data_IF_350527431779
#
_entry.id   IF_350527431779
#
_cell.length_a   1.000
_cell.length_b   1.000
_cell.length_c   1.000
_cell.angle_alpha   90.00
_cell.angle_beta   90.00
_cell.angle_gamma   90.00
#
_symmetry.space_group_name_H-M   'P 1'
#
loop_
_entity.id
_entity.type
_entity.pdbx_description
1 polymer ?
#
# COMPACT_ATOMS: atom_id res chain seq x y z
N UNK A 1 -48.86 -65.43 -32.05
CA UNK A 1 -48.05 -64.97 -31.36
C UNK A 1 -47.43 -63.77 -31.41
N UNK A 2 -48.26 -63.21 -30.05
CA UNK A 2 -48.07 -61.27 -30.71
C UNK A 2 -46.86 -61.56 -29.44
N UNK A 3 -45.41 -61.08 -30.46
CA UNK A 3 -44.18 -60.63 -29.53
C UNK A 3 -44.21 -58.94 -29.12
N UNK A 4 -44.54 -59.10 -27.83
CA UNK A 4 -43.75 -57.71 -26.91
C UNK A 4 -42.90 -57.30 -27.00
N UNK A 5 -42.60 -56.09 -27.81
CA UNK A 5 -41.23 -55.72 -28.19
C UNK A 5 -41.40 -54.45 -26.49
N UNK A 6 -40.58 -54.83 -25.40
CA UNK A 6 -39.75 -53.65 -24.17
C UNK A 6 -39.33 -52.87 -25.23
N UNK A 7 -39.49 -51.47 -24.89
CA UNK A 7 -38.52 -50.01 -25.55
C UNK A 7 -37.25 -50.06 -23.87
N UNK A 8 -36.30 -50.27 -24.22
CA UNK A 8 -35.23 -49.74 -23.36
C UNK A 8 -35.19 -47.80 -23.92
N UNK A 9 -35.05 -47.00 -22.71
CA UNK A 9 -35.34 -46.05 -22.93
C UNK A 9 -33.47 -45.97 -22.27
N UNK A 10 -32.50 -45.54 -23.48
CA UNK A 10 -31.12 -45.07 -22.55
C UNK A 10 -31.19 -43.52 -22.50
N UNK A 11 -31.52 -43.72 -20.76
CA UNK A 11 -31.00 -42.25 -20.43
C UNK A 11 -29.67 -41.99 -20.36
N UNK A 12 -29.10 -41.23 -21.43
CA UNK A 12 -27.52 -40.79 -21.12
C UNK A 12 -27.51 -39.58 -20.37
N UNK A 13 -26.81 -39.80 -18.90
CA UNK A 13 -26.91 -39.06 -17.99
C UNK A 13 -25.66 -38.00 -18.18
N UNK A 14 -25.41 -37.21 -18.95
CA UNK A 14 -23.91 -36.37 -19.10
C UNK A 14 -24.24 -36.14 -17.71
N UNK A 15 -22.76 -36.54 -16.97
CA UNK A 15 -21.89 -36.39 -15.85
C UNK A 15 -21.45 -34.50 -16.48
N UNK A 16 -21.87 -33.70 -16.49
CA UNK A 16 -21.34 -32.17 -16.33
C UNK A 16 -20.64 -31.98 -15.49
N UNK A 17 -18.71 -32.13 -15.48
CA UNK A 17 -17.85 -32.16 -14.30
C UNK A 17 -17.53 -30.78 -14.70
N UNK A 18 -18.86 -29.97 -13.48
CA UNK A 18 -18.01 -28.64 -13.13
C UNK A 18 -16.41 -29.16 -12.43
N UNK A 19 -15.76 -28.64 -13.19
CA UNK A 19 -14.05 -28.23 -12.79
C UNK A 19 -14.48 -26.51 -11.68
N UNK A 20 -14.75 -27.24 -10.59
CA UNK A 20 -13.93 -25.99 -10.00
C UNK A 20 -12.56 -25.69 -10.44
N UNK A 21 -13.10 -24.38 -11.42
CA UNK A 21 -11.82 -23.74 -10.82
C UNK A 21 -11.36 -23.23 -9.91
N UNK A 22 -10.38 -23.70 -9.17
CA UNK A 22 -9.66 -23.39 -7.93
C UNK A 22 -9.41 -21.60 -8.07
N UNK A 23 -10.52 -20.72 -7.35
CA UNK A 23 -9.63 -19.76 -7.18
C UNK A 23 -8.42 -19.97 -6.60
N UNK A 24 -7.41 -19.69 -7.41
CA UNK A 24 -6.20 -19.42 -6.86
C UNK A 24 -6.18 -18.50 -5.71
N UNK A 25 -6.06 -18.76 -4.71
CA UNK A 25 -6.15 -17.83 -3.63
C UNK A 25 -4.83 -16.88 -3.87
N UNK A 26 -5.30 -15.22 -4.14
CA UNK A 26 -4.16 -14.42 -4.52
C UNK A 26 -3.07 -13.75 -3.58
N UNK A 27 -2.11 -15.45 -3.37
CA UNK A 27 -1.17 -15.59 -2.69
C UNK A 27 0.22 -14.00 -2.58
N UNK A 28 -0.40 -12.99 -1.88
CA UNK A 28 -0.04 -11.72 -1.92
C UNK A 28 1.36 -12.11 -1.46
N UNK A 29 2.57 -11.88 -1.92
CA UNK A 29 4.02 -11.90 -1.40
C UNK A 29 4.47 -10.85 -0.62
N UNK A 30 3.83 -9.27 -1.22
CA UNK A 30 4.07 -8.15 -0.70
C UNK A 30 3.62 -7.12 -1.19
N UNK A 31 3.30 -5.71 -0.15
CA UNK A 31 2.56 -4.98 -0.94
C UNK A 31 2.73 -3.69 -0.18
N UNK A 32 3.76 -3.10 -0.76
CA UNK A 32 3.75 -1.29 0.05
C UNK A 32 3.08 -0.16 -0.77
N UNK A 33 1.94 0.35 -0.51
CA UNK A 33 1.10 1.13 -0.61
C UNK A 33 2.41 2.78 -0.72
N UNK A 34 3.56 2.35 -0.48
CA UNK A 34 4.85 3.78 0.11
C UNK A 34 3.95 4.89 0.31
N UNK A 35 3.24 5.13 1.41
CA UNK A 35 2.61 6.63 1.63
C UNK A 35 3.22 6.88 2.81
N UNK A 36 3.90 6.57 3.29
CA UNK A 36 4.14 6.69 5.05
C UNK A 36 5.01 8.23 4.90
N UNK A 37 5.19 8.91 3.74
CA UNK A 37 5.85 10.66 3.93
C UNK A 37 7.03 10.59 4.66
N UNK A 38 7.47 9.93 5.98
CA UNK A 38 8.38 10.61 6.43
C UNK A 38 9.45 9.11 7.05
N UNK A 39 10.72 9.30 7.52
CA UNK A 39 11.17 8.07 8.03
C UNK A 39 11.70 6.96 6.79
N UNK A 40 12.88 6.22 7.59
CA UNK A 40 13.33 5.26 6.82
C UNK A 40 12.63 3.70 6.54
N UNK A 41 11.23 3.33 6.70
CA UNK A 41 10.34 2.33 6.70
C UNK A 41 8.95 2.47 5.30
N UNK A 42 9.32 1.77 4.19
CA UNK A 42 8.20 1.75 3.68
C UNK A 42 7.62 0.31 4.56
N UNK A 43 6.19 0.16 4.70
CA UNK A 43 5.39 -1.07 5.33
C UNK A 43 4.98 -1.66 4.33
N UNK A 44 5.20 -2.96 5.00
CA UNK A 44 4.62 -4.12 4.07
C UNK A 44 2.97 -3.90 4.49
N UNK A 45 1.81 -4.07 4.25
CA UNK A 45 0.72 -4.32 4.55
C UNK A 45 0.16 -5.53 4.12
N UNK A 46 1.04 -6.85 3.04
CA UNK A 46 0.40 -7.99 2.97
C UNK A 46 0.44 -8.67 4.35
N UNK A 47 0.89 -8.54 5.45
CA UNK A 47 0.78 -9.21 6.70
C UNK A 47 2.16 -10.38 6.63
N UNK A 48 2.82 -10.21 5.36
CA UNK A 48 3.95 -11.13 5.67
C UNK A 48 5.46 -10.19 6.04
N UNK A 49 5.51 -9.00 6.92
CA UNK A 49 6.36 -8.44 7.55
C UNK A 49 8.00 -8.62 6.73
N UNK A 50 7.77 -8.14 5.37
CA UNK A 50 8.36 -7.99 4.35
C UNK A 50 8.59 -6.13 4.37
N UNK A 51 8.67 -5.65 5.32
CA UNK A 51 9.03 -4.06 5.20
C UNK A 51 10.19 -3.50 4.64
N UNK A 52 10.53 -2.91 3.52
CA UNK A 52 11.22 -2.02 2.77
C UNK A 52 12.23 -0.93 3.62
N UNK A 53 13.16 -1.13 3.68
CA UNK A 53 14.49 0.00 4.32
C UNK A 53 15.02 0.67 3.15
N UNK A 54 14.34 2.38 3.95
CA UNK A 54 14.89 3.38 2.56
C UNK A 54 15.86 3.76 3.22
N UNK A 55 16.88 3.84 2.01
CA UNK A 55 18.24 4.63 2.26
C UNK A 55 18.33 6.09 1.74
N UNK A 56 19.63 7.08 2.28
CA UNK A 56 19.44 8.31 1.82
C UNK A 56 18.58 9.07 1.82
N UNK A 57 17.03 9.00 2.71
CA UNK A 57 16.09 9.23 2.81
C UNK A 57 16.10 10.63 2.58
N UNK A 58 16.92 11.52 2.76
CA UNK A 58 17.09 13.06 3.30
C UNK A 58 17.27 13.95 2.06
N UNK A 59 17.97 13.05 1.13
CA UNK A 59 18.96 13.58 0.13
C UNK A 59 18.86 12.92 -1.02
N UNK A 60 18.25 11.87 -0.97
CA UNK A 60 18.55 10.50 -2.12
C UNK A 60 17.10 10.76 -2.93
N UNK A 61 16.59 11.71 -2.96
CA UNK A 61 15.13 11.52 -3.60
C UNK A 61 14.74 12.79 -4.28
N UNK A 62 13.56 13.10 -5.03
CA UNK A 62 13.17 13.85 -5.71
C UNK A 62 11.80 15.31 -4.73
N UNK A 63 11.50 14.94 -3.48
CA UNK A 63 10.87 15.40 -2.82
C UNK A 63 10.95 16.69 -2.11
N UNK A 64 11.19 17.50 -0.86
CA UNK A 64 11.17 19.12 -0.72
C UNK A 64 12.03 18.52 0.25
N UNK A 65 13.42 19.46 -0.38
CA UNK A 65 14.76 18.87 0.47
C UNK A 65 15.27 18.01 0.07
N UNK A 66 15.04 17.58 -1.09
CA UNK A 66 16.15 16.38 -1.47
C UNK A 66 15.79 15.06 -0.86
N UNK A 67 14.59 15.13 -0.23
CA UNK A 67 13.74 14.04 0.67
C UNK A 67 13.56 12.37 -0.41
N UNK A 68 13.55 11.77 -0.11
CA UNK A 68 13.09 10.38 -0.91
C UNK A 68 11.50 10.24 -0.59
N UNK A 69 10.60 10.83 0.20
CA UNK A 69 9.48 11.46 0.20
C UNK A 69 8.83 12.35 -0.20
N UNK A 70 7.79 12.33 -1.42
CA UNK A 70 7.69 13.38 -2.09
C UNK A 70 6.17 13.56 -2.37
N UNK A 71 5.54 14.63 -1.80
CA UNK A 71 4.07 14.93 -2.72
C UNK A 71 3.98 14.81 -4.28
N UNK A 72 2.73 14.28 -4.20
CA UNK A 72 1.98 13.98 -5.95
C UNK A 72 1.41 14.65 -5.86
N UNK A 73 0.38 15.51 -6.25
CA UNK A 73 -0.84 15.83 -7.11
C UNK A 73 -1.89 14.67 -7.38
N UNK A 74 -1.21 13.82 -7.70
CA UNK A 74 -2.51 12.37 -8.02
C UNK A 74 -2.51 11.58 -7.34
N UNK A 75 -0.98 11.21 -6.82
CA UNK A 75 -0.98 9.86 -6.15
C UNK A 75 -0.89 10.58 -3.94
N UNK A 76 -0.84 11.55 -3.77
CA UNK A 76 -0.51 12.26 -2.74
C UNK A 76 1.24 11.50 -2.32
N UNK A 77 1.06 11.48 -1.05
CA UNK A 77 2.82 10.71 -1.00
C UNK A 77 3.44 9.80 -1.45
N UNK A 78 4.48 9.84 -2.44
CA UNK A 78 4.86 8.84 -3.23
C UNK A 78 6.43 8.65 -2.44
N UNK A 79 7.02 7.58 -2.96
CA UNK A 79 8.28 7.47 -2.74
C UNK A 79 9.09 8.14 -4.16
N UNK A 80 10.48 8.81 -4.06
CA UNK A 80 10.75 9.17 -5.52
C UNK A 80 12.39 9.12 -4.83
N UNK A 81 12.96 9.01 -6.35
CA UNK A 81 14.90 8.45 -6.76
C UNK A 81 15.11 9.70 -7.61
N UNK A 82 16.03 9.90 -6.94
CA UNK A 82 17.21 11.17 -7.71
C UNK A 82 18.01 10.49 -8.86
N UNK A 83 18.01 8.84 -9.06
CA UNK A 83 18.54 8.43 -9.77
C UNK A 83 20.36 8.72 -9.76
N UNK A 84 20.95 9.23 -9.07
CA UNK A 84 22.63 9.36 -8.15
C UNK A 84 22.84 8.46 -7.59
N UNK A 85 23.81 7.00 -8.37
CA UNK A 85 24.68 6.27 -8.35
C UNK A 85 25.78 6.76 -6.97
N UNK A 86 25.75 5.82 -6.70
CA UNK A 86 26.47 5.41 -4.77
C UNK A 86 25.27 6.50 -3.81
N UNK A 87 25.02 7.75 -4.22
CA UNK A 87 24.22 8.37 -3.29
C UNK A 87 22.34 9.45 -3.38
N UNK A 88 21.86 8.52 -4.16
CA UNK A 88 20.47 8.86 -4.48
C UNK A 88 19.36 7.76 -3.38
N UNK A 89 18.64 7.55 -3.29
CA UNK A 89 17.96 7.29 -2.59
C UNK A 89 17.27 5.67 -2.85
N UNK A 90 17.27 4.43 -2.70
CA UNK A 90 17.25 3.61 -2.75
C UNK A 90 16.16 2.59 -1.56
N UNK A 91 14.98 1.49 -2.12
CA UNK A 91 14.90 1.02 -0.63
C UNK A 91 15.12 -0.58 -0.91
N UNK A 92 14.85 -1.53 0.29
CA UNK A 92 15.44 -2.65 0.11
C UNK A 92 14.48 -3.58 1.02
N UNK A 93 14.03 -4.20 0.06
CA UNK A 93 12.73 -5.44 1.21
C UNK A 93 13.85 -6.12 2.06
N UNK A 94 13.38 -6.33 3.36
CA UNK A 94 13.34 -7.10 4.02
C UNK A 94 15.03 -7.23 4.90
N UNK A 95 15.67 -8.17 5.04
CA UNK A 95 16.99 -8.53 5.72
C UNK A 95 17.55 -9.69 4.91
N UNK A 96 17.83 -9.11 3.32
CA UNK A 96 18.21 -10.41 2.79
C UNK A 96 19.75 -10.96 3.04
N UNK A 97 19.76 -11.82 2.57
CA UNK A 97 18.95 -13.05 1.93
C UNK A 97 18.35 -13.66 2.92
N UNK A 98 18.34 -13.81 4.02
CA UNK A 98 17.25 -14.04 5.06
C UNK A 98 16.03 -13.80 4.58
N UNK A 99 15.39 -12.87 4.12
CA UNK A 99 14.23 -12.36 4.00
C UNK A 99 14.52 -10.86 3.07
N UNK A 100 12.86 -10.60 2.32
CA UNK A 100 12.95 -10.18 1.55
C UNK A 100 13.37 -10.06 -0.16
N UNK A 101 13.92 -11.79 -0.40
CA UNK A 101 14.10 -11.81 -2.06
C UNK A 101 13.37 -12.46 -2.13
N UNK A 102 13.04 -11.73 -3.95
CA UNK A 102 12.11 -12.31 -4.53
C UNK A 102 12.01 -14.33 -4.45
N UNK A 103 10.86 -14.55 -4.50
CA UNK A 103 10.53 -16.07 -4.67
C UNK A 103 11.27 -16.65 -5.54
N UNK A 104 12.19 -17.52 -5.97
CA UNK A 104 13.06 -18.35 -6.75
C UNK A 104 11.87 -18.62 -8.16
N UNK A 105 12.27 -18.09 -9.20
CA UNK A 105 10.85 -18.32 -10.65
C UNK A 105 11.92 -19.09 -11.00
N UNK A 106 11.11 -20.47 -11.36
CA UNK A 106 11.69 -21.29 -12.19
C UNK A 106 10.97 -21.27 -13.96
N UNK A 107 11.46 -21.90 -14.59
CA UNK A 107 11.39 -22.18 -16.25
C UNK A 107 10.14 -23.24 -16.22
N UNK A 108 9.67 -23.65 -14.79
CA UNK A 108 8.50 -24.85 -14.74
C UNK A 108 7.29 -24.05 -14.95
N UNK A 109 6.28 -24.81 -15.24
CA UNK A 109 5.04 -24.02 -15.98
C UNK A 109 4.29 -24.16 -14.43
N UNK A 110 4.56 -24.47 -13.23
CA UNK A 110 3.83 -24.28 -11.78
C UNK A 110 4.56 -23.04 -11.10
N UNK A 111 5.85 -22.74 -11.53
CA UNK A 111 5.99 -21.53 -10.73
C UNK A 111 5.82 -20.10 -11.74
N UNK A 112 4.65 -19.50 -10.80
CA UNK A 112 4.31 -18.23 -11.43
C UNK A 112 4.32 -17.30 -10.47
N UNK A 113 4.32 -15.77 -11.30
CA UNK A 113 4.16 -14.38 -10.57
C UNK A 113 3.84 -13.31 -11.50
N UNK A 114 2.94 -12.15 -10.37
CA UNK A 114 2.74 -11.08 -10.78
C UNK A 114 3.84 -9.85 -10.14
N UNK A 115 4.17 -8.97 -10.64
CA UNK A 115 4.55 -7.68 -10.35
C UNK A 115 3.84 -6.59 -10.86
N UNK A 116 3.58 -5.67 -9.82
CA UNK A 116 2.55 -4.50 -10.38
C UNK A 116 3.68 -3.00 -9.41
N UNK A 117 3.27 -2.20 -10.01
CA UNK A 117 3.39 -0.87 -9.39
C UNK A 117 3.26 0.35 -10.50
N UNK A 118 2.92 1.11 -9.88
CA UNK A 118 2.84 2.83 -10.31
C UNK A 118 4.49 3.10 -10.36
N UNK A 119 4.94 3.92 -11.68
CA UNK A 119 5.88 4.81 -11.60
C UNK A 119 5.49 6.18 -12.70
N UNK A 120 6.18 6.63 -12.41
CA UNK A 120 6.59 8.17 -12.98
C UNK A 120 8.17 8.33 -13.19
N UNK A 121 8.68 8.20 -14.55
CA UNK A 121 9.49 8.65 -14.97
C UNK A 121 10.27 9.56 -14.94
N UNK A 122 11.55 9.88 -14.52
CA UNK A 122 11.83 11.25 -14.88
C UNK A 122 13.13 11.01 -15.86
N UNK A 123 13.93 10.12 -16.47
CA UNK A 123 14.43 9.93 -17.32
C UNK A 123 14.08 8.97 -18.57
N UNK A 124 14.47 9.43 -19.44
CA UNK A 124 14.19 8.51 -21.00
C UNK A 124 15.14 7.05 -20.86
N UNK A 125 14.67 6.32 -22.04
CA UNK A 125 14.44 5.19 -21.83
C UNK A 125 16.15 4.64 -21.41
N UNK A 126 16.39 3.78 -20.98
CA UNK A 126 17.93 3.47 -20.50
C UNK A 126 17.74 1.59 -20.37
N UNK A 127 18.62 1.84 -18.83
CA UNK A 127 18.87 0.15 -18.31
C UNK A 127 19.14 0.01 -16.71
N UNK A 128 18.41 1.36 -16.37
CA UNK A 128 18.32 1.91 -14.92
C UNK A 128 17.04 1.06 -13.95
N UNK A 129 17.56 0.63 -12.80
CA UNK A 129 16.45 -0.10 -11.93
C UNK A 129 15.38 0.56 -11.68
N UNK A 130 14.34 0.36 -11.85
CA UNK A 130 12.93 0.85 -11.20
C UNK A 130 12.90 -0.49 -10.48
N UNK A 131 12.30 -1.31 -10.55
CA UNK A 131 11.98 -2.38 -9.71
C UNK A 131 13.04 -3.98 -9.98
N UNK A 132 13.36 -4.41 -8.72
CA UNK A 132 14.36 -5.74 -8.96
C UNK A 132 15.40 -5.67 -8.55
N UNK A 133 16.21 -6.14 -9.31
CA UNK A 133 17.81 -6.17 -8.87
C UNK A 133 18.90 -6.45 -9.40
N UNK A 134 19.98 -6.09 -9.50
CA UNK A 134 21.10 -6.75 -10.96
C UNK A 134 22.26 -7.40 -9.75
N UNK A 135 22.47 -7.42 -8.35
CA UNK A 135 23.28 -8.22 -7.62
C UNK A 135 22.65 -8.12 -6.25
N UNK A 136 23.92 -8.93 -5.38
CA UNK A 136 23.84 -9.48 -4.56
C UNK A 136 23.94 -8.35 -3.30
N UNK A 137 22.98 -8.68 -2.12
CA UNK A 137 23.26 -8.10 -1.07
C UNK A 137 24.53 -7.33 -0.55
N UNK A 138 25.48 -8.22 -0.39
CA UNK A 138 26.83 -7.58 -0.59
C UNK A 138 27.59 -6.52 -1.79
N UNK A 139 26.38 -5.98 -3.06
CA UNK A 139 26.91 -5.20 -4.04
C UNK A 139 27.47 -6.04 -5.37
N UNK A 140 27.91 -7.20 -5.26
CA UNK A 140 29.00 -7.68 -5.91
C UNK A 140 27.88 -8.15 -7.24
N UNK A 141 28.40 -8.67 -8.50
CA UNK A 141 27.14 -9.17 -9.40
C UNK A 141 27.38 -10.48 -9.38
N UNK A 142 26.52 -11.51 -9.20
CA UNK A 142 26.59 -12.45 -8.97
C UNK A 142 27.46 -13.65 -10.04
N UNK A 143 27.39 -14.86 -9.23
CA UNK A 143 28.68 -15.39 -10.13
C UNK A 143 28.54 -17.26 -10.29
N UNK A 144 27.67 -17.66 -11.66
CA UNK A 144 27.85 -16.78 -12.70
C UNK A 144 26.48 -15.55 -12.30
N UNK A 145 26.70 -14.69 -13.38
CA UNK A 145 25.54 -13.66 -13.76
C UNK A 145 24.30 -13.95 -13.61
N UNK A 146 23.49 -13.10 -12.80
CA UNK A 146 21.89 -13.41 -12.98
C UNK A 146 21.32 -12.36 -11.99
N UNK A 147 20.61 -11.69 -12.89
CA UNK A 147 19.56 -11.51 -12.38
C UNK A 147 18.00 -10.64 -12.92
N UNK A 148 17.04 -10.24 -12.19
CA UNK A 148 15.62 -9.82 -13.06
C UNK A 148 15.35 -8.41 -12.86
N UNK A 149 15.24 -7.25 -13.40
CA UNK A 149 15.04 -6.09 -13.50
C UNK A 149 13.60 -5.62 -14.33
N UNK A 150 12.84 -4.76 -13.66
CA UNK A 150 12.38 -3.89 -14.26
C UNK A 150 12.79 -2.29 -15.09
N UNK A 151 13.20 -2.25 -16.12
CA UNK A 151 13.71 -0.79 -16.37
C UNK A 151 12.85 0.25 -16.98
N UNK A 152 13.52 1.37 -17.64
CA UNK A 152 12.16 2.10 -18.38
C UNK A 152 12.05 1.38 -20.32
N UNK A 153 12.79 0.63 -20.52
CA UNK A 153 13.13 -0.19 -21.60
C UNK A 153 12.34 -1.64 -21.67
N UNK A 154 12.43 -2.32 -20.98
CA UNK A 154 12.03 -3.57 -20.74
C UNK A 154 12.39 -4.60 -19.57
N UNK A 155 11.71 -5.41 -19.33
CA UNK A 155 11.96 -6.46 -18.57
C UNK A 155 12.57 -7.19 -18.93
N UNK A 156 13.88 -7.23 -17.87
CA UNK A 156 15.02 -8.63 -18.72
C UNK A 156 15.18 -9.20 -17.68
N UNK A 157 15.92 -10.15 -17.90
CA UNK A 157 16.58 -11.65 -16.63
C UNK A 157 17.57 -12.08 -17.03
N UNK A 158 19.18 -12.47 -16.66
CA UNK A 158 20.19 -12.85 -17.00
C UNK A 158 20.30 -13.89 -15.72
N UNK A 159 20.73 -14.97 -16.87
CA UNK A 159 21.10 -16.65 -16.36
C UNK A 159 22.34 -16.77 -17.33
N UNK A 160 23.50 -15.92 -16.95
CA UNK A 160 24.90 -15.42 -17.76
C UNK A 160 24.65 -15.05 -19.59
N UNK A 161 23.25 -14.67 -19.60
CA UNK A 161 22.69 -14.89 -20.76
C UNK A 161 21.34 -13.67 -20.86
N UNK A 162 21.52 -13.06 -21.39
CA UNK A 162 20.12 -11.76 -21.14
C UNK A 162 19.43 -12.03 -21.90
N UNK A 163 18.30 -12.32 -21.39
CA UNK A 163 16.41 -12.36 -21.81
C UNK A 163 16.02 -10.85 -21.69
N UNK A 164 14.92 -11.26 -22.15
CA UNK A 164 14.07 -9.56 -21.86
C UNK A 164 12.62 -10.22 -22.75
N UNK A 165 11.88 -8.86 -21.83
CA UNK A 165 10.54 -8.85 -22.65
C UNK A 165 10.50 -7.15 -22.68
N UNK A 166 10.56 -7.06 -24.37
CA UNK A 166 10.05 -5.91 -24.63
C UNK A 166 9.22 -5.16 -24.51
N UNK A 167 9.42 -3.85 -24.54
CA UNK A 167 7.30 -3.01 -24.71
C UNK A 167 8.14 -1.48 -25.19
N UNK A 168 7.28 -0.58 -25.76
CA UNK A 168 7.56 0.53 -25.88
C UNK A 168 8.55 1.56 -24.83
N UNK A 169 9.13 2.49 -24.90
CA UNK A 169 10.22 2.45 -23.98
C UNK A 169 9.00 3.84 -22.81
N UNK A 170 9.28 3.67 -21.79
CA UNK A 170 8.29 4.43 -20.75
C UNK A 170 8.79 6.34 -20.93
N UNK A 171 7.97 7.11 -21.28
CA UNK A 171 7.64 8.49 -21.47
C UNK A 171 7.86 9.02 -20.24
N UNK A 172 8.80 9.81 -19.75
CA UNK A 172 9.21 11.17 -19.14
C UNK A 172 7.94 11.74 -18.41
N UNK A 173 8.02 11.80 -17.11
CA UNK A 173 6.93 12.50 -16.63
C UNK A 173 5.39 12.42 -16.17
N UNK A 174 5.05 11.00 -17.07
CA UNK A 174 3.70 10.41 -16.92
C UNK A 174 3.72 9.08 -15.59
N UNK A 175 2.48 9.31 -15.21
CA UNK A 175 2.47 7.91 -14.14
C UNK A 175 1.83 7.20 -15.49
N UNK A 176 2.15 5.96 -15.41
CA UNK A 176 2.02 4.60 -15.72
C UNK A 176 2.04 3.04 -14.81
N UNK A 177 1.05 2.44 -14.71
CA UNK A 177 0.65 1.34 -14.23
C UNK A 177 1.72 0.25 -15.24
N UNK A 178 2.23 -0.38 -14.22
CA UNK A 178 2.79 -1.46 -14.90
C UNK A 178 2.65 -2.91 -14.27
N UNK A 179 2.38 -3.77 -15.22
CA UNK A 179 2.24 -5.21 -14.24
C UNK A 179 3.11 -6.17 -15.62
N UNK A 180 3.70 -7.22 -14.78
CA UNK A 180 4.61 -8.19 -15.19
C UNK A 180 3.70 -9.32 -14.93
N UNK A 181 3.37 -10.46 -15.46
CA UNK A 181 2.87 -11.69 -15.49
C UNK A 181 3.59 -12.90 -15.70
N UNK A 182 4.20 -13.52 -15.14
CA UNK A 182 4.04 -14.84 -15.20
C UNK A 182 3.06 -16.19 -15.23
N UNK A 183 3.21 -16.69 -16.30
CA UNK A 183 1.70 -17.55 -17.00
C UNK A 183 2.65 -18.74 -16.80
N UNK A 184 2.96 -19.89 -16.61
CA UNK A 184 3.59 -21.20 -16.93
C UNK A 184 4.63 -20.90 -17.72
N UNK A 185 5.13 -20.66 -18.73
CA UNK A 185 6.41 -20.63 -19.47
C UNK A 185 6.34 -18.88 -20.71
N UNK A 186 4.95 -18.43 -20.11
CA UNK A 186 5.23 -16.70 -20.86
C UNK A 186 5.07 -15.86 -19.84
N UNK A 187 6.07 -14.66 -20.13
CA UNK A 187 6.12 -13.42 -19.48
C UNK A 187 4.98 -12.56 -20.53
N UNK A 188 4.10 -11.43 -19.48
CA UNK A 188 3.05 -10.96 -20.36
C UNK A 188 3.23 -9.13 -19.76
N UNK A 189 3.57 -8.22 -20.71
CA UNK A 189 3.64 -6.93 -19.81
C UNK A 189 2.38 -6.27 -20.01
N UNK A 190 1.46 -5.79 -19.00
CA UNK A 190 0.59 -5.20 -19.07
C UNK A 190 1.03 -3.70 -18.73
N UNK A 191 0.56 -2.30 -19.24
CA UNK A 191 0.51 -0.78 -19.04
C UNK A 191 -0.94 -0.51 -19.11
N UNK A 192 -1.24 0.07 -17.77
CA UNK A 192 -2.34 0.70 -17.90
C UNK A 192 -3.47 -0.24 -17.76
N UNK A 193 -3.19 -1.54 -17.06
CA UNK A 193 -4.60 -3.10 -17.16
C UNK A 193 -4.50 -3.69 -18.41
N UNK A 194 -3.72 -2.73 -19.78
CA UNK A 194 -4.05 -3.63 -20.87
C UNK A 194 -2.36 -4.43 -21.25
N UNK A 195 -2.73 -5.28 -21.91
CA UNK A 195 -1.58 -6.36 -22.33
C UNK A 195 -1.08 -5.45 -23.38
N UNK A 196 0.68 -4.97 -23.37
CA UNK A 196 1.43 -4.32 -24.22
C UNK A 196 2.35 -4.92 -24.99
N UNK A 197 3.18 -6.44 -24.43
CA UNK A 197 3.87 -7.30 -25.13
C UNK A 197 3.68 -8.35 -24.08
N UNK A 198 4.95 -9.37 -24.90
CA UNK A 198 4.48 -10.84 -24.06
C UNK A 198 6.13 -11.91 -24.64
N UNK A 199 6.53 -12.66 -23.91
CA UNK A 199 7.86 -13.10 -24.16
C UNK A 199 7.60 -14.70 -23.75
N UNK A 200 8.25 -15.83 -24.18
CA UNK A 200 8.98 -16.69 -23.62
C UNK A 200 9.88 -17.15 -23.16
N UNK A 201 9.83 -17.27 -21.80
CA UNK A 201 10.66 -17.95 -21.02
C UNK A 201 12.04 -19.00 -20.74
N UNK A 202 13.10 -18.99 -21.66
CA UNK A 202 13.65 -19.94 -21.87
C UNK A 202 14.69 -20.34 -20.64
N UNK A 203 15.18 -19.51 -20.06
CA UNK A 203 16.03 -19.83 -18.35
C UNK A 203 15.79 -19.04 -17.33
N UNK A 204 15.72 -19.20 -16.29
CA UNK A 204 15.44 -18.49 -15.25
C UNK A 204 16.62 -18.07 -14.17
N UNK A 205 17.00 -17.39 -13.08
CA UNK A 205 18.08 -17.33 -12.14
C UNK A 205 17.64 -18.59 -10.93
N UNK A 206 18.63 -18.73 -10.61
CA UNK A 206 19.05 -19.96 -9.55
C UNK A 206 18.96 -19.10 -7.96
N UNK A 207 19.84 -18.53 -7.97
CA UNK A 207 19.77 -17.85 -6.55
C UNK A 207 19.03 -17.06 -6.27
N UNK A 208 18.18 -16.90 -4.78
CA UNK A 208 17.82 -16.00 -4.78
C UNK A 208 18.02 -14.50 -4.67
N UNK A 209 16.93 -13.67 -5.45
CA UNK A 209 17.27 -12.37 -5.87
C UNK A 209 16.73 -11.30 -4.67
N UNK A 210 17.64 -10.55 -4.29
CA UNK A 210 17.00 -9.22 -3.64
C UNK A 210 16.22 -8.33 -4.43
N UNK A 211 15.30 -7.83 -3.32
CA UNK A 211 14.33 -6.74 -4.24
C UNK A 211 14.46 -5.32 -3.87
N UNK A 212 14.65 -4.25 -4.61
CA UNK A 212 14.96 -2.94 -4.42
C UNK A 212 14.01 -2.46 -4.93
N UNK A 213 13.73 -0.85 -4.77
CA UNK A 213 12.99 -0.14 -5.64
C UNK A 213 14.30 1.15 -5.96
N UNK A 214 14.15 1.86 -6.88
CA UNK A 214 15.19 2.68 -7.66
C UNK A 214 16.67 2.30 -7.94
N UNK A 215 16.43 0.72 -7.75
CA UNK A 215 18.43 0.70 -7.93
C UNK A 215 19.41 0.16 -7.08
N UNK A 216 20.21 -0.18 -6.90
CA UNK A 216 21.10 -0.48 -5.74
C UNK A 216 22.79 -0.27 -6.59
N UNK A 217 23.57 0.61 -6.16
CA UNK A 217 24.91 0.68 -5.90
C UNK A 217 24.91 1.80 -7.42
N UNK A 218 24.56 1.36 -8.45
CA UNK A 218 24.40 2.05 -10.00
C UNK A 218 23.62 1.11 -10.11
N UNK A 219 23.07 2.02 -11.84
CA UNK A 219 22.40 1.67 -12.45
C UNK A 219 20.51 2.26 -11.86
N UNK A 220 20.86 3.58 -11.33
CA UNK A 220 19.88 3.94 -10.18
C UNK A 220 19.08 4.76 -11.01
N UNK A 221 17.55 4.47 -11.07
CA UNK A 221 16.55 4.98 -11.39
C UNK A 221 15.86 6.65 -10.94
N UNK A 222 15.46 7.72 -11.63
CA UNK A 222 14.76 8.93 -11.30
C UNK A 222 13.57 8.82 -11.68
N UNK A 223 12.69 9.36 -10.92
CA UNK A 223 11.28 9.49 -10.73
C UNK A 223 10.58 8.49 -9.76
N UNK A 224 9.18 8.57 -9.53
CA UNK A 224 8.51 8.36 -8.62
C UNK A 224 7.55 7.38 -8.49
N UNK A 225 7.34 6.51 -7.44
CA UNK A 225 6.77 5.19 -7.34
C UNK A 225 5.94 5.21 -6.21
N UNK A 226 4.19 4.44 -6.84
CA UNK A 226 3.58 4.06 -5.42
C UNK A 226 2.78 2.68 -5.70
N UNK A 227 2.70 2.19 -5.02
CA UNK A 227 1.46 1.10 -4.81
C UNK A 227 2.24 -0.16 -5.49
N UNK A 228 3.44 -0.47 -5.19
CA UNK A 228 4.15 -2.00 -5.18
C UNK A 228 3.69 -3.11 -4.63
N UNK A 229 2.84 -4.23 -5.75
CA UNK A 229 2.44 -5.10 -5.53
C UNK A 229 3.23 -6.55 -6.01
N UNK A 230 4.00 -7.48 -4.98
CA UNK A 230 4.14 -8.85 -5.52
C UNK A 230 3.26 -9.98 -5.03
N UNK A 231 2.74 -10.60 -6.23
CA UNK A 231 2.26 -11.80 -6.05
C UNK A 231 2.76 -12.93 -6.29
N UNK A 232 2.95 -13.88 -5.59
CA UNK A 232 3.36 -15.23 -6.07
C UNK A 232 2.13 -16.79 -6.99
N UNK A 233 1.32 -15.24 -7.57
CA UNK A 233 0.29 -16.02 -8.45
C UNK A 233 0.14 -15.54 -9.77
N UNK A 234 0.12 -16.21 -11.03
CA UNK A 234 -0.41 -15.35 -11.99
C UNK A 234 -1.67 -14.95 -12.38
N UNK A 235 -1.86 -13.70 -11.93
CA UNK A 235 -2.98 -12.70 -12.21
C UNK A 235 -3.53 -12.77 -13.16
N UNK A 236 -4.81 -12.71 -13.65
CA UNK A 236 -5.58 -12.50 -14.82
C UNK A 236 -5.86 -11.35 -15.36
N UNK A 237 -5.91 -11.37 -16.61
CA UNK A 237 -6.25 -9.87 -17.22
C UNK A 237 -7.34 -8.69 -16.24
N UNK A 238 -8.74 -9.24 -16.35
CA UNK A 238 -9.73 -8.79 -15.37
C UNK A 238 -9.43 -8.55 -13.65
N UNK A 239 -8.06 -9.33 -13.19
CA UNK A 239 -7.69 -9.05 -11.75
C UNK A 239 -6.19 -7.74 -12.20
N UNK A 240 -5.66 -7.77 -13.06
CA UNK A 240 -4.64 -7.07 -13.50
C UNK A 240 -5.72 -5.48 -14.03
N UNK A 241 -6.42 -5.76 -14.41
CA UNK A 241 -7.48 -4.31 -14.79
C UNK A 241 -7.94 -3.62 -13.05
N UNK A 242 -8.51 -4.84 -12.17
CA UNK A 242 -8.75 -4.33 -10.82
C UNK A 242 -7.35 -4.14 -10.40
N UNK A 243 -6.64 -4.13 -10.26
CA UNK A 243 -5.08 -3.85 -9.59
C UNK A 243 -4.67 -2.44 -10.27
N UNK A 244 -4.91 -2.32 -11.97
CA UNK A 244 -5.16 -1.19 -12.09
C UNK A 244 -6.10 -0.31 -11.96
N UNK A 245 -7.31 -0.40 -11.92
CA UNK A 245 -8.30 0.72 -11.60
C UNK A 245 -8.12 0.70 -9.82
N UNK A 246 -8.06 -0.06 -8.93
CA UNK A 246 -7.78 0.65 -7.95
C UNK A 246 -7.18 1.19 -7.64
N UNK A 247 -6.02 1.56 -8.40
CA UNK A 247 -4.31 2.59 -7.87
C UNK A 247 -3.84 2.45 -6.78
N UNK A 248 -4.11 1.12 -6.09
CA UNK A 248 -3.54 1.59 -4.36
C UNK A 248 -4.56 1.43 -3.97
N UNK A 249 -4.63 1.95 -2.66
CA UNK A 249 -5.19 2.54 -1.44
C UNK A 249 -5.89 3.59 -2.21
N UNK A 250 -5.52 4.28 -3.30
CA UNK A 250 -5.80 5.59 -3.90
C UNK A 250 -6.71 5.41 -5.05
N UNK A 251 -7.61 4.53 -5.32
CA UNK A 251 -8.42 4.65 -6.63
C UNK A 251 -8.98 5.89 -6.37
N UNK A 252 -9.41 6.74 -7.14
CA UNK A 252 -10.36 8.26 -7.05
C UNK A 252 -11.37 7.62 -8.09
N UNK A 253 -11.65 6.74 -8.20
CA UNK A 253 -13.00 5.91 -8.60
C UNK A 253 -14.18 6.20 -7.40
N UNK A 254 -15.21 7.29 -7.98
CA UNK A 254 -15.45 8.19 -6.99
C UNK A 254 -17.43 7.65 -8.02
N UNK A 255 -17.93 7.15 -8.06
CA UNK A 255 -19.55 5.96 -9.06
C UNK A 255 -20.37 7.09 -8.66
N UNK A 256 -20.61 7.40 -7.43
CA UNK A 256 -21.75 8.28 -6.75
C UNK A 256 -20.83 9.68 -6.76
N UNK A 257 -20.08 10.41 -7.38
CA UNK A 257 -19.06 11.70 -7.08
C UNK A 257 -19.82 12.47 -5.70
N UNK A 258 -19.20 11.68 -4.77
CA UNK A 258 -19.66 12.23 -3.50
C UNK A 258 -18.02 12.86 -2.90
N UNK A 259 -16.64 12.55 -3.83
CA UNK A 259 -15.71 12.99 -3.20
C UNK A 259 -15.01 12.10 -1.96
N UNK A 260 -15.60 10.95 -1.96
CA UNK A 260 -15.05 9.35 -1.26
C UNK A 260 -14.67 8.53 -2.73
N UNK A 261 -13.47 7.71 -2.20
CA UNK A 261 -13.17 6.78 -3.00
C UNK A 261 -13.95 5.18 -2.64
N UNK A 262 -14.61 4.98 -4.05
CA UNK A 262 -15.31 3.99 -3.44
C UNK A 262 -14.81 2.47 -3.05
N UNK A 263 -13.15 2.20 -3.37
CA UNK A 263 -12.48 1.26 -2.66
C UNK A 263 -12.13 1.54 -1.05
N UNK A 264 -12.30 2.84 -0.78
CA UNK A 264 -12.39 2.97 0.95
C UNK A 264 -13.55 2.92 1.36
N UNK A 265 -14.83 3.40 0.92
CA UNK A 265 -15.97 2.70 1.18
C UNK A 265 -16.61 1.27 1.30
N UNK A 266 -15.95 1.11 -0.02
CA UNK A 266 -16.31 -0.66 0.12
C UNK A 266 -15.65 -1.20 0.85
N UNK A 267 -14.63 -1.06 1.29
CA UNK A 267 -13.67 -1.43 3.02
C UNK A 267 -14.35 -1.59 3.95
N UNK A 268 -15.26 -0.06 4.09
CA UNK A 268 -15.84 0.34 5.17
C UNK A 268 -17.14 -0.55 5.68
N UNK A 269 -18.14 0.08 4.57
CA UNK A 269 -19.70 -0.42 4.73
C UNK A 269 -20.33 -0.98 3.88
N UNK A 270 -19.40 -1.41 2.54
CA UNK A 270 -19.37 -2.92 1.56
C UNK A 270 -20.62 -2.26 0.76
N UNK A 271 -20.73 -1.05 0.39
CA UNK A 271 -21.41 -0.61 -0.83
C UNK A 271 -20.94 1.19 -0.30
N UNK A 272 -21.74 1.64 -1.71
CA UNK A 272 -20.99 3.27 -1.93
C UNK A 272 -21.82 4.09 -1.35
N UNK A 273 -23.26 3.51 -0.71
CA UNK A 273 -24.55 4.55 -0.69
C UNK A 273 -24.55 4.99 0.64
N UNK A 274 -23.74 4.31 1.56
CA UNK A 274 -24.00 4.39 3.22
C UNK A 274 -23.12 5.42 3.85
N UNK A 275 -21.60 5.29 3.53
CA UNK A 275 -20.60 6.75 3.44
C UNK A 275 -21.08 7.93 2.03
N UNK A 276 -21.44 8.94 3.10
CA UNK A 276 -21.62 10.15 1.59
C UNK A 276 -20.81 11.42 2.28
N UNK A 277 -19.55 11.53 1.57
CA UNK A 277 -18.53 12.38 1.92
C UNK A 277 -19.62 13.77 2.30
N UNK A 278 -19.61 14.54 1.44
CA UNK A 278 -20.58 16.21 2.05
C UNK A 278 -22.00 15.91 1.91
N UNK A 279 -22.28 14.84 2.17
CA UNK A 279 -23.74 14.59 2.52
C UNK A 279 -24.68 15.81 3.26
N UNK A 280 -25.67 15.77 3.22
CA UNK A 280 -26.56 16.77 3.90
C UNK A 280 -27.71 15.98 4.76
N UNK A 281 -26.96 16.00 5.99
CA UNK A 281 -27.48 15.31 7.46
C UNK A 281 -27.14 15.37 8.12
N UNK A 282 -27.47 15.70 9.58
CA UNK A 282 -26.93 15.57 11.22
C UNK A 282 -27.11 14.19 11.61
N UNK A 283 -25.98 13.37 11.83
CA UNK A 283 -25.98 12.05 12.44
C UNK A 283 -26.53 11.24 11.56
N UNK A 284 -26.42 9.81 12.26
CA UNK A 284 -26.11 8.29 11.42
C UNK A 284 -26.73 7.33 10.80
N UNK A 285 -26.30 7.33 9.84
CA UNK A 285 -27.14 6.35 8.37
C UNK A 285 -26.46 6.62 7.01
N UNK A 286 -26.92 5.84 6.16
CA UNK A 286 -26.82 6.37 4.59
C UNK A 286 -27.68 7.84 4.29
N UNK A 287 -26.81 8.84 3.63
CA UNK A 287 -27.31 9.60 3.38
C UNK A 287 -27.12 10.62 3.97
N UNK A 288 -26.24 10.58 5.09
CA UNK A 288 -26.34 11.99 6.28
C UNK A 288 -24.87 12.61 6.26
N UNK A 289 -24.11 12.12 5.67
CA UNK A 289 -22.24 12.34 5.28
C UNK A 289 -21.58 12.85 6.48
N UNK A 290 -21.89 11.88 7.78
CA UNK A 290 -21.53 11.59 9.35
C UNK A 290 -22.08 10.37 10.02
N UNK A 291 -21.36 9.17 9.36
CA UNK A 291 -21.96 8.11 9.29
C UNK A 291 -21.91 7.55 10.77
N UNK A 292 -21.42 7.93 11.62
CA UNK A 292 -20.83 7.86 13.43
C UNK A 292 -21.90 8.69 13.77
N UNK A 293 -22.36 10.07 13.52
CA UNK A 293 -23.17 11.01 14.34
C UNK A 293 -22.09 11.96 15.17
N UNK A 294 -20.56 11.67 14.79
CA UNK A 294 -19.68 12.11 15.76
C UNK A 294 -19.12 14.31 15.39
N UNK A 295 -19.86 14.44 14.46
CA UNK A 295 -19.85 15.78 14.02
C UNK A 295 -18.23 16.16 12.93
N UNK A 296 -17.88 15.22 12.49
CA UNK A 296 -17.23 15.07 11.18
C UNK A 296 -18.00 14.69 10.37
N UNK A 297 -17.81 15.23 8.78
CA UNK A 297 -18.15 14.53 8.09
C UNK A 297 -17.39 13.51 7.50
N UNK A 298 -17.75 12.08 6.62
CA UNK A 298 -17.09 10.80 6.51
C UNK A 298 -16.12 11.39 5.17
N UNK A 299 -15.99 12.52 4.66
CA UNK A 299 -15.48 13.30 3.62
C UNK A 299 -14.11 14.06 5.11
N UNK A 300 -14.14 14.88 5.31
CA UNK A 300 -13.26 15.10 6.86
C UNK A 300 -12.82 14.36 7.61
N UNK A 301 -13.19 13.37 7.56
CA UNK A 301 -12.76 12.15 8.30
C UNK A 301 -11.54 11.35 7.42
N UNK A 302 -12.36 11.34 5.87
CA UNK A 302 -11.05 10.64 4.89
C UNK A 302 -10.18 11.66 4.67
N UNK A 303 -10.18 13.24 4.79
CA UNK A 303 -9.23 13.83 4.16
C UNK A 303 -8.27 14.67 5.04
N UNK A 304 -9.02 15.02 6.19
CA UNK A 304 -8.34 15.89 7.27
C UNK A 304 -7.97 15.07 8.56
N UNK A 305 -8.49 14.22 9.28
CA UNK A 305 -8.10 13.56 10.76
C UNK A 305 -7.59 12.36 10.45
N UNK A 306 -8.01 11.15 9.36
CA UNK A 306 -7.89 10.40 9.25
C UNK A 306 -8.42 9.44 10.05
N UNK A 307 -9.46 9.90 10.55
CA UNK A 307 -10.40 8.53 11.61
C UNK A 307 -11.21 7.67 10.72
N UNK A 308 -11.79 7.01 11.64
CA UNK A 308 -12.74 6.02 11.11
C UNK A 308 -13.95 6.25 11.09
N UNK A 309 -14.64 6.67 10.00
CA UNK A 309 -16.16 7.14 10.01
C UNK A 309 -17.20 6.51 10.36
N UNK A 310 -17.01 4.99 10.62
CA UNK A 310 -17.77 3.94 11.49
C UNK A 310 -17.55 3.84 12.88
N UNK A 311 -17.14 4.90 13.18
CA UNK A 311 -16.32 4.33 15.02
C UNK A 311 -16.42 6.70 15.33
N UNK A 312 -17.38 6.55 16.62
CA UNK A 312 -17.52 7.91 16.92
C UNK A 312 -16.61 8.22 17.82
N UNK A 313 -15.41 7.41 17.84
CA UNK A 313 -14.31 7.82 18.95
C UNK A 313 -13.55 6.73 18.26
N UNK A 314 -11.86 6.64 17.61
CA UNK A 314 -11.27 6.36 16.43
C UNK A 314 -10.63 5.07 17.38
N UNK A 315 -9.91 6.12 18.56
CA UNK A 315 -9.05 5.86 19.48
C UNK A 315 -9.44 4.80 20.99
N UNK A 316 -10.77 4.97 20.94
CA UNK A 316 -11.95 4.07 22.17
C UNK A 316 -11.40 4.55 23.44
N UNK A 317 -10.90 6.19 23.55
CA UNK A 317 -10.39 6.73 24.60
C UNK A 317 -11.74 7.78 25.92
N UNK A 318 -13.15 8.01 25.01
CA UNK A 318 -14.36 8.11 25.89
C UNK A 318 -14.48 9.30 25.04
N UNK A 319 -13.81 10.33 24.29
CA UNK A 319 -13.39 11.32 23.64
C UNK A 319 -14.08 11.34 21.95
N UNK A 320 -14.68 11.60 21.37
CA UNK A 320 -15.56 11.92 20.31
C UNK A 320 -14.39 11.98 19.32
N UNK A 321 -14.20 11.97 17.82
CA UNK A 321 -13.12 12.55 16.94
C UNK A 321 -13.25 13.78 16.79
N UNK A 322 -14.96 14.00 16.35
CA UNK A 322 -15.11 15.62 16.59
C UNK A 322 -14.91 16.65 17.60
N UNK A 323 -14.40 16.09 18.77
CA UNK A 323 -14.49 16.96 19.97
C UNK A 323 -12.72 17.24 20.05
N UNK A 324 -12.31 16.32 19.08
CA UNK A 324 -10.32 15.83 19.40
C UNK A 324 -9.82 16.46 17.98
N UNK A 325 -9.71 18.14 18.34
CA UNK A 325 -9.59 18.79 16.54
C UNK A 325 -8.00 18.73 16.17
N UNK A 326 -7.13 17.85 17.26
CA UNK A 326 -5.55 17.75 16.62
C UNK A 326 -4.77 18.88 16.70
N UNK A 327 -5.64 20.04 17.00
CA UNK A 327 -4.67 21.62 16.87
C UNK A 327 -3.95 21.61 17.70
N UNK A 328 -3.64 21.17 18.52
CA UNK A 328 -2.59 21.10 19.98
C UNK A 328 -3.23 22.53 20.73
N UNK A 329 -4.24 22.62 20.94
CA UNK A 329 -4.53 24.01 21.28
C UNK A 329 -6.06 23.53 22.36
N UNK A 330 -6.17 23.58 23.68
CA UNK A 330 -7.31 23.07 23.95
C UNK A 330 -8.10 24.60 24.29
N UNK A 331 -8.73 24.17 23.87
CA UNK A 331 -9.99 25.58 23.35
C UNK A 331 -11.09 25.24 24.58
N UNK A 332 -11.89 24.06 24.69
CA UNK A 332 -12.42 23.58 25.48
C UNK A 332 -12.89 21.81 25.61
N UNK A 333 -14.06 21.37 26.32
CA UNK A 333 -14.40 20.50 26.88
C UNK A 333 -14.97 19.39 25.58
N UNK A 334 -15.54 20.44 24.75
CA UNK A 334 -15.60 19.90 23.14
C UNK A 334 -14.94 20.47 21.75
N UNK A 335 -13.50 20.48 22.36
CA UNK A 335 -12.65 20.93 21.30
C UNK A 335 -11.34 20.98 22.32
N UNK A 336 -11.14 19.73 22.53
CA UNK A 336 -9.82 19.64 23.45
C UNK A 336 -8.19 19.84 22.73
N UNK A 337 -8.49 19.81 21.30
CA UNK A 337 -7.44 20.04 20.74
C UNK A 337 -6.10 18.65 20.55
N UNK A 338 -6.89 17.93 20.83
CA UNK A 338 -6.25 16.42 22.04
C UNK A 338 -6.07 16.01 20.19
N UNK A 339 -5.58 14.56 19.90
CA UNK A 339 -5.02 13.46 18.67
C UNK A 339 -6.27 12.22 18.69
N UNK A 340 -7.53 12.72 18.06
CA UNK A 340 -8.59 11.53 17.52
C UNK A 340 -7.78 9.97 17.51
N UNK A 341 -6.54 9.98 17.49
CA UNK A 341 -6.22 8.57 17.02
C UNK A 341 -5.34 7.92 18.34
N UNK A 342 -4.81 8.69 19.11
CA UNK A 342 -3.78 8.22 20.16
C UNK A 342 -5.11 8.55 21.60
N UNK A 343 -5.16 7.48 22.74
CA UNK A 343 -5.73 7.91 23.81
C UNK A 343 -5.03 8.19 24.75
N UNK A 344 -3.78 8.74 24.61
CA UNK A 344 -3.25 9.51 25.55
C UNK A 344 -1.95 10.33 24.30
N UNK A 345 -2.96 11.81 23.90
CA UNK A 345 -1.96 12.72 23.20
C UNK A 345 -0.47 12.73 23.55
N UNK A 346 -0.43 13.30 24.76
CA UNK A 346 0.73 13.76 25.46
C UNK A 346 1.72 12.72 26.28
N UNK A 347 1.44 11.36 26.19
CA UNK A 347 1.91 10.46 26.68
C UNK A 347 2.32 10.40 28.24
N UNK A 348 2.02 10.77 29.18
CA UNK A 348 2.04 10.97 30.78
C UNK A 348 1.52 9.74 30.86
N UNK A 349 0.39 8.62 30.46
CA UNK A 349 -0.45 7.38 30.84
C UNK A 349 -1.40 8.42 31.37
N UNK A 350 -2.09 9.03 31.16
CA UNK A 350 -3.48 9.43 31.36
C UNK A 350 -4.28 9.39 30.62
N UNK A 351 -5.40 9.30 29.87
CA UNK A 351 -6.50 9.45 28.85
C UNK A 351 -6.76 10.52 28.63
N UNK A 352 -6.89 10.94 27.30
CA UNK A 352 -7.19 12.76 27.37
C UNK A 352 -8.39 12.99 27.51
N UNK A 353 -9.60 11.92 27.82
CA UNK A 353 -11.03 12.05 28.33
C UNK A 353 -11.23 12.25 30.01
N UNK A 354 -10.22 11.86 30.23
CA UNK A 354 -9.95 12.18 31.62
C UNK A 354 -9.04 13.47 32.06
N UNK A 355 -8.71 14.48 31.10
CA UNK A 355 -8.03 15.59 31.66
C UNK A 355 -8.55 16.78 31.07
N UNK A 356 -9.45 17.24 32.42
CA UNK A 356 -10.47 18.29 31.94
C UNK A 356 -9.97 19.55 31.76
N UNK A 357 -8.62 20.11 32.17
CA UNK A 357 -7.75 20.92 31.83
C UNK A 357 -8.28 22.24 32.65
N UNK A 358 -8.81 21.84 33.76
CA UNK A 358 -9.53 22.38 34.87
C UNK A 358 -8.38 23.31 35.75
N UNK A 359 -7.20 22.76 36.20
CA UNK A 359 -6.10 22.73 37.00
C UNK A 359 -6.76 22.53 38.63
N UNK A 360 -7.63 21.56 38.90
CA UNK A 360 -8.31 20.91 39.84
C UNK A 360 -8.93 19.59 39.59
N UNK A 361 -7.40 19.08 40.41
CA UNK A 361 -7.81 17.47 41.07
C UNK A 361 -9.52 17.29 41.46
N UNK A 362 -10.19 16.49 40.52
CA UNK A 362 -11.98 16.11 41.45
C UNK A 362 -11.54 14.48 41.87
N UNK A 363 -11.37 13.61 40.88
CA UNK A 363 -10.69 12.06 40.77
C UNK A 363 -10.12 11.47 40.05
N UNK A 364 -9.94 10.35 39.28
CA UNK A 364 -9.17 9.47 38.78
C UNK A 364 -9.75 10.16 37.30
N UNK A 365 -11.11 10.13 36.81
CA UNK A 365 -11.74 9.96 36.00
C UNK A 365 -12.04 11.73 35.41
N UNK A 366 -11.50 12.84 36.64
CA UNK A 366 -11.25 14.15 36.59
C UNK A 366 -10.37 14.96 37.05
N UNK A 367 -9.09 14.65 36.06
CA UNK A 367 -7.61 14.66 37.05
C UNK A 367 -7.32 16.45 36.78
N UNK A 368 -7.81 17.21 36.63
CA UNK A 368 -7.98 17.82 36.06
C UNK A 368 -6.49 19.01 35.28
N UNK A 369 -5.62 17.93 34.94
CA UNK A 369 -4.39 18.10 34.34
C UNK A 369 -4.73 18.39 32.55
N UNK A 370 -3.84 18.70 32.26
CA UNK A 370 -4.09 19.49 30.40
C UNK A 370 -3.51 17.84 29.61
N UNK A 371 -4.30 17.83 28.66
CA UNK A 371 -4.16 16.40 27.58
C UNK A 371 -3.33 16.59 26.49
N UNK A 372 -2.62 17.99 26.27
CA UNK A 372 -1.46 18.26 25.76
C UNK A 372 0.02 18.74 26.70
N UNK A 373 -0.36 18.24 27.92
CA UNK A 373 0.94 18.61 28.53
C UNK A 373 1.34 17.88 29.70
N UNK A 374 2.24 17.11 29.71
CA UNK A 374 2.80 15.91 30.34
C UNK A 374 2.74 16.00 31.89
N UNK A 375 3.02 17.79 32.12
CA UNK A 375 3.45 17.95 33.29
C UNK A 375 2.78 19.36 33.45
N UNK A 376 1.58 19.50 33.75
CA UNK A 376 0.65 20.75 34.10
C UNK A 376 1.14 21.19 34.78
N UNK A 377 1.58 21.35 36.21
CA UNK A 377 2.04 22.30 37.04
C UNK A 377 3.88 22.83 36.65
N UNK A 378 4.54 22.15 36.01
CA UNK A 378 5.77 22.43 36.13
C UNK A 378 6.26 21.99 37.02
N UNK A 379 6.42 20.89 37.68
CA UNK A 379 7.02 20.81 39.04
C UNK A 379 8.42 19.46 38.77
N UNK A 380 8.61 19.10 37.22
CA UNK A 380 8.97 18.19 36.91
C UNK A 380 8.73 16.56 36.92
N UNK A 381 7.78 16.21 37.51
CA UNK A 381 6.59 15.04 37.66
C UNK A 381 5.70 14.75 36.30
N UNK A 382 5.04 13.90 36.62
CA UNK A 382 4.22 13.35 34.88
C UNK A 382 2.99 13.84 35.37
N UNK A 383 1.89 14.19 35.23
CA UNK A 383 0.43 14.03 35.90
C UNK A 383 -0.04 12.96 35.89
N UNK A 384 -0.32 12.39 34.81
CA UNK A 384 -0.29 9.99 34.74
C UNK A 384 0.84 9.89 36.51
N UNK A 385 1.80 9.97 36.59
CA UNK A 385 2.75 9.90 37.71
C UNK A 385 2.11 10.27 39.20
N UNK A 386 1.57 11.61 39.28
CA UNK A 386 1.34 11.89 40.34
C UNK A 386 -0.02 11.58 40.58
N UNK A 387 -1.04 11.01 40.22
CA UNK A 387 -1.75 10.58 40.04
C UNK A 387 -1.85 8.71 40.50
N UNK A 388 -0.96 8.57 39.87
CA UNK A 388 -0.83 6.70 40.17
C UNK A 388 -0.13 6.31 41.25
N UNK A 389 0.82 7.51 41.76
CA UNK A 389 1.59 7.42 43.90
C UNK A 389 2.78 6.92 43.42
#
# INVERSE_FOLDING_TARGET
MKKTQLLSITILVGILSWTSTSVKSQEMFGWWPLNEGTGETANDISGNDLSAQINNVDFGGLGDGESAWAEDPEFGTVLSFNGVDNSGAYAVVGDPPSSGTLPIFTTEADSEFTWSFWAKSEQGANNDIILGNRRASSGSDFSPRQFIKFTTRMFEWDTNNVQSLDYEDIPQGVWIHHAVVKSGAEMTYYRDGLESGSSSIVAAPQDPQPIYFGGQVNECWAGYMSDVRLYSTALSETEIQTVYDNRGIFSTEDDDEDGLPDSWEEALVDNLDDLNGNGVGPGPGSGTGDFDGDGLTDLDEYEETKTNPTLADTDEDGLSDGVETNTGTFVSATNTGTNPKKADTDKDGLIDSVETNTGVLVDEENTGTSPLNKDSDGDGYSDGGEIAG
#
